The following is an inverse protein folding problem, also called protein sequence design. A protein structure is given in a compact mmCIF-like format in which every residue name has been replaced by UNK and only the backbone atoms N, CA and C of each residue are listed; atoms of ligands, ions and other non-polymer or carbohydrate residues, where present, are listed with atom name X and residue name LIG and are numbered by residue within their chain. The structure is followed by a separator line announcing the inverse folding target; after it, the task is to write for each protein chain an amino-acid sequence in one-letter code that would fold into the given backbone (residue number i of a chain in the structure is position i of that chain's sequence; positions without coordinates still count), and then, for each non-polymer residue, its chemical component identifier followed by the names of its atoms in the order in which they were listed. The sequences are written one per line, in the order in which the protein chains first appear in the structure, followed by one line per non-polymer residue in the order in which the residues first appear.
data_IF_720904264204
#
_entry.id   IF_720904264204
#
_cell.length_a   1.000
_cell.length_b   1.000
_cell.length_c   1.000
_cell.angle_alpha   90.00
_cell.angle_beta   90.00
_cell.angle_gamma   90.00
#
_symmetry.space_group_name_H-M   'P 1'
#
loop_
_entity.id
_entity.type
_entity.pdbx_description
1 polymer ?
#
# COMPACT_ATOMS: atom_id res chain seq x y z
N UNK A 1 -4.73 44.55 -65.64
CA UNK A 1 -6.08 43.19 -66.10
C UNK A 1 -7.48 42.87 -65.67
N UNK A 2 -7.92 43.71 -65.47
CA UNK A 2 -9.33 43.85 -64.51
C UNK A 2 -9.94 42.18 -64.47
N UNK A 3 -10.58 41.88 -63.70
CA UNK A 3 -11.77 40.69 -62.95
C UNK A 3 -12.23 41.26 -62.26
N UNK A 4 -13.54 40.73 -62.39
CA UNK A 4 -15.03 41.80 -61.52
C UNK A 4 -15.44 40.19 -60.64
N UNK A 5 -15.60 41.17 -59.35
CA UNK A 5 -16.30 40.43 -58.24
C UNK A 5 -18.07 40.49 -59.02
N UNK A 6 -18.35 38.95 -58.92
CA UNK A 6 -19.53 38.37 -58.84
C UNK A 6 -20.31 37.89 -57.24
N UNK A 7 -21.44 38.91 -56.75
CA UNK A 7 -22.14 39.01 -55.65
C UNK A 7 -23.28 37.79 -55.38
N UNK A 8 -23.48 36.98 -55.21
CA UNK A 8 -24.75 36.19 -55.04
C UNK A 8 -24.62 35.95 -53.29
N UNK A 9 -25.80 37.06 -53.39
CA UNK A 9 -26.86 36.90 -52.26
C UNK A 9 -28.17 35.72 -52.64
N UNK A 10 -28.19 34.69 -51.49
CA UNK A 10 -28.91 33.86 -51.39
C UNK A 10 -30.01 34.14 -50.39
N UNK A 11 -31.00 34.35 -50.54
CA UNK A 11 -32.57 34.98 -49.64
C UNK A 11 -32.78 33.64 -49.03
N UNK A 12 -32.81 33.74 -47.74
CA UNK A 12 -33.49 32.79 -46.78
C UNK A 12 -35.15 32.66 -47.15
N UNK A 13 -35.64 31.48 -46.53
CA UNK A 13 -37.22 31.50 -46.65
C UNK A 13 -37.69 31.87 -45.56
N UNK A 14 -38.43 32.52 -45.30
CA UNK A 14 -39.50 32.43 -43.90
C UNK A 14 -40.08 31.02 -43.53
N UNK A 15 -39.99 30.39 -43.03
CA UNK A 15 -41.20 29.59 -42.29
C UNK A 15 -41.46 29.50 -40.51
N UNK A 16 -42.49 30.09 -40.80
CA UNK A 16 -43.28 29.54 -39.32
C UNK A 16 -43.29 28.06 -38.60
N UNK A 17 -42.54 27.92 -37.46
CA UNK A 17 -42.97 26.35 -37.13
C UNK A 17 -42.91 26.60 -35.40
N UNK A 18 -44.29 26.06 -35.21
CA UNK A 18 -45.05 26.13 -33.94
C UNK A 18 -43.99 25.38 -32.88
N UNK A 19 -44.25 26.08 -31.76
CA UNK A 19 -43.59 25.48 -30.24
C UNK A 19 -44.17 24.40 -30.43
N UNK A 20 -43.02 23.40 -30.46
CA UNK A 20 -44.06 21.84 -29.53
C UNK A 20 -43.41 21.80 -28.20
N UNK A 21 -44.52 22.21 -27.21
CA UNK A 21 -43.96 21.52 -25.94
C UNK A 21 -43.50 20.24 -25.52
N UNK A 22 -42.41 20.68 -25.16
CA UNK A 22 -41.24 19.07 -24.79
C UNK A 22 -42.04 18.32 -23.25
N UNK A 23 -42.87 17.57 -23.27
CA UNK A 23 -42.92 17.13 -22.34
C UNK A 23 -42.04 16.57 -21.55
N UNK A 24 -41.72 16.80 -20.46
CA UNK A 24 -40.64 16.23 -19.26
C UNK A 24 -41.18 14.94 -19.35
N UNK A 25 -39.92 14.13 -19.79
CA UNK A 25 -40.24 12.47 -19.18
C UNK A 25 -39.84 12.66 -17.93
N UNK A 26 -40.76 12.55 -17.00
CA UNK A 26 -40.88 11.88 -15.40
C UNK A 26 -40.05 10.93 -15.67
N UNK A 27 -39.16 10.39 -15.37
CA UNK A 27 -38.24 8.91 -14.79
C UNK A 27 -39.53 7.83 -13.90
N UNK A 28 -38.98 6.81 -14.12
CA UNK A 28 -39.99 5.91 -13.31
C UNK A 28 -40.13 6.44 -12.12
N UNK A 29 -40.61 6.72 -11.27
CA UNK A 29 -40.87 6.56 -9.62
C UNK A 29 -40.51 4.68 -9.21
N UNK A 30 -39.62 5.51 -7.91
CA UNK A 30 -38.94 3.72 -7.29
C UNK A 30 -40.46 3.46 -6.74
N UNK A 31 -39.95 2.23 -7.34
CA UNK A 31 -40.87 0.73 -7.01
C UNK A 31 -40.99 0.76 -5.03
N UNK A 32 -41.59 1.02 -4.69
CA UNK A 32 -41.34 0.97 -2.51
C UNK A 32 -42.12 -0.79 -2.91
N UNK A 33 -40.95 -1.65 -2.93
CA UNK A 33 -41.23 -2.83 -2.40
C UNK A 33 -41.16 -3.08 -1.18
N UNK A 34 -41.86 -3.99 -0.71
CA UNK A 34 -41.97 -3.94 0.57
C UNK A 34 -40.26 -3.88 1.64
N UNK A 35 -40.45 -2.80 2.30
CA UNK A 35 -39.52 -2.66 3.25
C UNK A 35 -39.01 -4.00 4.50
N UNK A 36 -38.55 -4.52 4.02
CA UNK A 36 -37.70 -5.94 4.93
C UNK A 36 -37.49 -5.41 6.37
N UNK A 37 -38.56 -4.97 7.23
CA UNK A 37 -37.46 -4.37 8.22
C UNK A 37 -36.39 -5.16 9.45
N UNK A 38 -35.06 -4.62 7.97
CA UNK A 38 -33.78 -5.44 9.29
C UNK A 38 -33.49 -3.64 9.48
N UNK A 39 -34.03 -3.95 10.76
CA UNK A 39 -33.28 -2.40 11.56
C UNK A 39 -31.34 -2.16 11.18
N UNK A 40 -30.86 -1.34 11.39
CA UNK A 40 -29.42 -1.12 11.22
C UNK A 40 -29.08 -2.41 12.04
N UNK A 41 -28.06 -3.30 10.94
CA UNK A 41 -27.49 -3.82 11.78
C UNK A 41 -25.95 -3.40 13.20
N UNK A 42 -26.01 -3.89 14.29
CA UNK A 42 -24.85 -3.48 14.75
C UNK A 42 -23.70 -3.52 14.45
N UNK A 43 -23.33 -2.42 14.58
CA UNK A 43 -21.65 -1.72 14.29
C UNK A 43 -20.67 -3.04 14.38
N UNK A 44 -20.06 -3.41 13.43
CA UNK A 44 -18.75 -4.18 13.18
C UNK A 44 -18.11 -3.84 13.58
N UNK A 45 -17.38 -4.55 14.24
CA UNK A 45 -15.61 -4.31 15.07
C UNK A 45 -14.75 -3.17 13.82
N UNK A 46 -14.40 -3.56 12.59
CA UNK A 46 -14.03 -2.33 11.35
C UNK A 46 -15.26 -1.18 11.45
N UNK A 47 -15.56 -1.25 11.92
CA UNK A 47 -17.11 -0.07 12.00
C UNK A 47 -16.22 0.80 13.07
N UNK A 48 -16.42 0.01 14.21
CA UNK A 48 -15.56 0.56 15.18
C UNK A 48 -14.53 1.36 14.73
N UNK A 49 -13.53 0.92 14.90
CA UNK A 49 -12.12 0.97 14.04
C UNK A 49 -12.29 2.26 13.62
N UNK A 50 -12.50 1.91 12.29
CA UNK A 50 -12.49 3.40 11.22
C UNK A 50 -13.33 4.35 11.71
N UNK A 51 -14.37 4.27 12.17
CA UNK A 51 -15.29 5.30 12.68
C UNK A 51 -14.17 6.60 13.78
N UNK A 52 -13.17 5.49 14.67
CA UNK A 52 -11.55 6.16 15.16
C UNK A 52 -11.04 6.79 14.31
N UNK A 53 -10.52 6.07 13.11
CA UNK A 53 -9.47 6.45 12.56
C UNK A 53 -9.78 7.95 11.61
N UNK A 54 -10.89 7.11 10.74
CA UNK A 54 -11.11 8.25 9.60
C UNK A 54 -11.40 9.97 10.18
N UNK A 55 -11.16 10.30 11.38
CA UNK A 55 -10.80 11.79 11.88
C UNK A 55 -9.41 11.74 11.84
N UNK A 56 -8.91 10.80 11.40
CA UNK A 56 -7.05 11.43 11.57
C UNK A 56 -6.57 10.92 10.09
N UNK A 57 -7.30 10.27 9.31
CA UNK A 57 -7.23 10.42 7.88
C UNK A 57 -7.45 11.36 7.08
N UNK A 58 -8.72 12.12 7.66
CA UNK A 58 -9.26 13.31 7.13
C UNK A 58 -7.99 14.43 7.27
N UNK A 59 -7.65 14.33 8.55
CA UNK A 59 -6.72 15.25 9.08
C UNK A 59 -5.06 15.60 8.25
N UNK A 60 -5.07 13.83 7.85
CA UNK A 60 -3.42 13.37 7.36
C UNK A 60 -3.82 14.21 6.12
N UNK A 61 -4.76 13.87 4.98
CA UNK A 61 -5.04 13.94 3.47
C UNK A 61 -4.65 15.63 3.64
N UNK A 62 -5.32 17.09 4.33
CA UNK A 62 -5.45 18.14 4.15
C UNK A 62 -3.58 18.46 4.09
N UNK A 63 -2.67 17.87 4.49
CA UNK A 63 -1.06 18.25 4.43
C UNK A 63 -0.74 17.82 3.77
N UNK A 64 -1.11 16.26 3.26
CA UNK A 64 -0.29 15.32 2.26
C UNK A 64 0.46 15.93 1.04
N UNK A 65 -0.28 17.11 0.35
CA UNK A 65 -0.10 17.76 -0.89
C UNK A 65 1.38 18.37 -0.28
N UNK A 66 1.54 19.31 1.14
CA UNK A 66 2.36 20.35 1.08
C UNK A 66 3.77 19.26 1.86
N UNK A 67 3.34 17.88 2.21
CA UNK A 67 4.32 17.30 2.63
C UNK A 67 5.24 16.92 1.56
N UNK A 68 4.56 15.87 0.90
CA UNK A 68 5.23 15.93 -0.91
C UNK A 68 6.12 16.66 -1.44
N UNK A 69 5.46 18.20 -1.34
CA UNK A 69 5.96 19.57 -1.94
C UNK A 69 7.65 19.66 -1.28
N UNK A 70 7.57 19.37 0.29
CA UNK A 70 8.56 19.82 1.06
C UNK A 70 9.21 18.92 1.30
N UNK A 71 9.28 17.27 0.56
CA UNK A 71 10.25 16.44 0.99
C UNK A 71 9.74 16.17 2.82
N UNK A 72 8.73 16.36 3.51
CA UNK A 72 8.86 16.56 4.85
C UNK A 72 8.32 15.30 5.73
N UNK A 73 8.93 14.78 6.27
CA UNK A 73 8.74 13.32 7.34
C UNK A 73 7.52 13.05 7.69
N UNK A 74 6.30 12.12 7.53
CA UNK A 74 5.31 12.32 8.19
C UNK A 74 5.46 12.28 9.66
N UNK A 75 6.40 13.02 10.79
CA UNK A 75 6.16 12.69 11.94
C UNK A 75 5.31 12.45 12.35
N UNK A 76 4.83 14.05 12.46
CA UNK A 76 2.99 13.99 13.41
C UNK A 76 2.11 13.14 12.49
N UNK A 77 1.94 13.02 11.68
CA UNK A 77 0.84 11.58 11.32
C UNK A 77 0.97 10.60 11.78
N UNK A 78 2.25 9.95 11.80
CA UNK A 78 3.01 8.83 12.43
C UNK A 78 2.32 8.76 14.05
N UNK A 79 2.75 9.75 14.51
CA UNK A 79 2.53 9.70 16.40
C UNK A 79 0.55 9.86 16.29
N UNK A 80 -0.33 11.11 15.22
CA UNK A 80 -1.40 10.69 15.46
C UNK A 80 -2.50 8.79 15.15
N UNK A 81 -1.59 8.20 13.91
CA UNK A 81 -2.12 7.03 14.22
C UNK A 81 -1.90 6.09 15.43
N UNK A 82 -0.55 6.28 16.00
CA UNK A 82 -0.33 5.35 17.02
C UNK A 82 -1.18 5.95 17.97
N UNK A 83 -1.50 7.24 18.62
CA UNK A 83 -2.43 7.63 19.44
C UNK A 83 -3.76 7.41 19.37
N UNK A 84 -4.02 7.26 18.11
CA UNK A 84 -5.30 6.86 17.76
C UNK A 84 -5.42 5.12 17.42
N UNK A 85 -4.32 4.33 17.90
CA UNK A 85 -4.05 3.04 18.52
C UNK A 85 -4.37 2.16 17.03
N UNK A 86 -3.26 2.70 16.13
CA UNK A 86 -2.96 1.64 14.49
C UNK A 86 -2.37 0.79 14.62
N UNK A 87 -1.23 1.24 15.90
CA UNK A 87 -0.06 0.16 16.17
C UNK A 87 -0.49 -1.20 16.90
N UNK A 88 -1.92 -1.15 17.29
CA UNK A 88 -2.19 -2.65 17.85
C UNK A 88 -3.40 -3.35 17.03
N UNK A 89 -3.87 -2.98 15.68
CA UNK A 89 -5.31 -3.52 15.15
C UNK A 89 -5.32 -4.79 14.81
N UNK A 90 -4.28 -5.30 14.52
CA UNK A 90 -4.17 -7.18 15.27
C UNK A 90 -3.77 -8.24 15.88
N UNK A 91 -3.60 -6.95 17.19
CA UNK A 91 -3.31 -7.09 18.57
C UNK A 91 -4.97 -8.20 19.01
N UNK A 92 -4.30 -9.24 20.08
CA UNK A 92 -5.71 -9.51 20.24
C UNK A 92 -6.36 -8.66 21.43
N UNK A 93 -7.80 -8.43 21.34
CA UNK A 93 -8.35 -7.97 22.39
C UNK A 93 -8.00 -8.38 24.32
N UNK A 94 -7.63 -9.41 24.29
CA UNK A 94 -7.28 -9.49 25.88
C UNK A 94 -5.86 -9.13 26.01
N UNK A 95 -5.26 -8.84 25.39
CA UNK A 95 -4.42 -7.72 25.05
C UNK A 95 -3.98 -6.26 25.08
N UNK A 96 -5.27 -5.79 24.82
CA UNK A 96 -5.80 -4.05 24.52
C UNK A 96 -5.71 -3.91 23.61
N UNK A 97 -5.79 -4.72 21.99
CA UNK A 97 -6.18 -4.81 21.08
C UNK A 97 -7.13 -4.26 20.14
N UNK A 98 -7.61 -4.19 18.90
CA UNK A 98 -8.58 -4.44 18.36
C UNK A 98 -8.69 -5.78 17.85
N UNK A 99 -7.96 -6.70 17.21
CA UNK A 99 -8.33 -7.91 17.32
C UNK A 99 -8.68 -8.56 15.91
N UNK A 100 -8.22 -6.97 15.02
CA UNK A 100 -8.69 -7.15 13.56
C UNK A 100 -8.26 -8.65 12.96
N UNK A 101 -9.08 -9.16 11.70
CA UNK A 101 -8.88 -9.63 11.23
C UNK A 101 -8.15 -9.21 9.45
N UNK A 102 -7.05 -9.98 9.05
CA UNK A 102 -6.26 -9.68 7.79
C UNK A 102 -7.04 -8.80 7.03
N UNK A 103 -7.92 -9.12 6.56
CA UNK A 103 -9.08 -8.79 5.34
C UNK A 103 -9.71 -7.43 6.37
N UNK A 104 -10.05 -7.04 7.75
CA UNK A 104 -10.27 -6.36 8.06
C UNK A 104 -9.29 -5.10 7.54
N UNK A 105 -7.59 -5.46 8.61
CA UNK A 105 -6.67 -4.42 8.11
C UNK A 105 -6.26 -4.34 7.23
N UNK A 106 -6.65 -4.69 6.20
CA UNK A 106 -6.44 -4.50 4.70
C UNK A 106 -7.52 -3.59 4.14
N UNK A 107 -8.46 -3.40 4.57
CA UNK A 107 -9.85 -2.21 4.27
C UNK A 107 -8.98 -0.89 4.75
N UNK A 108 -8.65 -1.18 6.29
CA UNK A 108 -7.99 0.14 7.01
C UNK A 108 -6.70 0.64 6.43
N UNK A 109 -5.88 -0.18 6.07
CA UNK A 109 -4.77 0.31 5.00
C UNK A 109 -4.67 0.93 3.54
N UNK A 110 -6.01 0.59 3.03
CA UNK A 110 -6.39 0.94 1.35
C UNK A 110 -7.34 2.36 1.37
N UNK A 111 -7.61 2.31 2.98
CA UNK A 111 -8.35 3.89 3.34
C UNK A 111 -6.80 4.60 3.76
N UNK A 112 -5.89 4.65 4.51
CA UNK A 112 -5.08 5.14 4.63
C UNK A 112 -4.17 5.39 4.07
N UNK A 113 -3.89 4.61 2.56
CA UNK A 113 -3.21 5.03 1.22
C UNK A 113 -3.99 5.61 0.64
N UNK A 114 -5.28 5.79 0.91
CA UNK A 114 -5.96 6.61 -0.22
C UNK A 114 -5.67 8.27 0.59
N UNK A 115 -5.87 8.54 2.12
CA UNK A 115 -5.07 10.07 2.64
C UNK A 115 -3.67 10.30 2.40
N UNK A 116 -2.89 9.30 2.28
CA UNK A 116 -1.52 9.38 2.39
C UNK A 116 -0.75 7.56 2.16
N UNK A 117 -0.14 7.98 0.94
CA UNK A 117 0.36 6.78 0.41
C UNK A 117 1.17 6.00 0.47
N UNK A 118 2.11 6.73 1.50
CA UNK A 118 3.54 6.22 2.38
C UNK A 118 2.96 5.91 3.49
N UNK A 119 2.30 6.14 4.13
CA UNK A 119 2.12 5.92 5.57
C UNK A 119 1.61 4.66 5.60
N UNK A 120 0.95 3.63 5.05
CA UNK A 120 0.86 2.25 4.98
C UNK A 120 2.36 1.53 5.36
N UNK A 121 3.10 1.98 3.79
CA UNK A 121 4.57 1.65 3.98
C UNK A 121 5.31 1.51 4.89
N UNK A 122 4.99 2.60 5.71
CA UNK A 122 5.92 2.95 6.99
C UNK A 122 5.65 1.74 8.13
N UNK A 123 4.76 1.16 8.05
CA UNK A 123 3.96 0.60 9.35
C UNK A 123 4.14 -1.02 8.40
N UNK A 124 4.90 -1.17 7.50
CA UNK A 124 4.61 -2.43 6.96
C UNK A 124 5.62 -3.38 7.46
N UNK A 125 6.61 -2.87 8.18
CA UNK A 125 7.64 -3.83 8.98
C UNK A 125 7.32 -4.66 10.44
N UNK A 126 6.35 -3.09 11.01
CA UNK A 126 5.44 -3.53 12.18
C UNK A 126 4.37 -4.68 12.25
N UNK A 127 3.62 -4.30 11.02
CA UNK A 127 2.26 -5.41 11.00
C UNK A 127 2.78 -6.39 10.54
N UNK A 128 3.91 -7.12 9.98
CA UNK A 128 4.97 -7.84 9.49
C UNK A 128 4.98 -8.57 11.56
N UNK A 129 6.01 -8.03 12.04
CA UNK A 129 6.56 -8.00 13.31
C UNK A 129 5.32 -8.15 13.59
N UNK A 130 3.93 -8.08 14.34
CA UNK A 130 3.05 -7.99 14.65
C UNK A 130 2.46 -9.54 14.36
N UNK A 131 2.24 -10.13 13.62
CA UNK A 131 2.18 -11.52 12.79
C UNK A 131 2.67 -12.10 13.17
N UNK A 132 3.96 -12.09 13.37
CA UNK A 132 5.12 -12.85 13.87
C UNK A 132 4.87 -13.56 14.96
N UNK A 133 4.66 -12.37 16.00
CA UNK A 133 4.32 -12.50 17.11
C UNK A 133 2.97 -13.47 17.56
N UNK A 134 2.45 -12.90 16.54
CA UNK A 134 0.93 -13.66 16.59
C UNK A 134 1.06 -15.25 16.29
N UNK A 135 2.00 -15.51 15.60
CA UNK A 135 2.60 -17.19 15.27
C UNK A 135 3.49 -17.59 16.29
N UNK A 136 4.01 -16.85 17.41
CA UNK A 136 4.77 -17.52 18.32
C UNK A 136 4.31 -18.30 19.31
N UNK A 137 4.72 -19.03 20.07
CA UNK A 137 4.35 -19.67 21.31
C UNK A 137 3.62 -18.85 22.30
N UNK A 138 2.75 -18.92 23.06
CA UNK A 138 2.25 -17.99 23.82
C UNK A 138 2.73 -18.13 25.07
N UNK A 139 2.87 -16.91 25.61
CA UNK A 139 4.13 -16.80 27.20
C UNK A 139 5.07 -15.73 26.79
N UNK A 140 5.77 -15.61 27.63
CA UNK A 140 6.68 -14.40 28.09
C UNK A 140 6.76 -13.45 27.07
N UNK A 141 8.11 -13.46 26.38
CA UNK A 141 8.23 -12.40 25.39
C UNK A 141 7.60 -12.45 24.13
N UNK A 142 6.44 -13.35 23.96
CA UNK A 142 5.48 -13.27 23.03
C UNK A 142 4.27 -11.89 23.42
N UNK A 143 3.80 -12.51 24.57
CA UNK A 143 2.83 -11.63 25.62
C UNK A 143 3.60 -9.94 25.90
N UNK A 144 4.52 -10.17 25.81
CA UNK A 144 5.48 -9.13 26.49
C UNK A 144 5.57 -8.22 25.28
N UNK A 145 5.52 -8.62 24.17
CA UNK A 145 5.50 -7.41 22.64
C UNK A 145 4.03 -7.29 22.37
N UNK A 146 3.36 -8.39 22.44
CA UNK A 146 1.40 -7.70 22.25
C UNK A 146 1.45 -6.48 23.23
N UNK A 147 1.63 -6.88 24.30
CA UNK A 147 1.60 -5.38 25.74
C UNK A 147 2.17 -4.06 25.14
N UNK A 148 3.47 -4.22 24.39
CA UNK A 148 4.08 -3.30 23.57
C UNK A 148 3.77 -2.69 22.68
N UNK A 149 3.00 -3.28 21.77
CA UNK A 149 1.85 -2.87 20.68
C UNK A 149 0.52 -2.36 20.99
N UNK A 150 0.50 -2.86 21.90
CA UNK A 150 -1.14 -1.74 22.97
C UNK A 150 -0.95 -0.63 23.06
N UNK A 151 0.61 -0.77 23.57
CA UNK A 151 0.76 0.60 24.67
C UNK A 151 1.12 1.98 23.24
N UNK A 152 1.35 1.18 21.81
CA UNK A 152 1.87 1.93 20.87
C UNK A 152 3.16 2.10 20.37
N UNK A 153 4.04 1.15 21.19
CA UNK A 153 5.11 0.85 20.23
C UNK A 153 5.62 0.23 19.09
N UNK A 154 6.35 0.65 18.06
CA UNK A 154 6.04 0.36 16.46
C UNK A 154 7.23 -0.22 16.47
N UNK A 155 7.80 -1.05 15.51
CA UNK A 155 8.93 -1.51 14.97
C UNK A 155 8.98 -1.44 13.60
N UNK A 156 9.97 -1.24 12.70
CA UNK A 156 10.49 -0.79 11.71
C UNK A 156 11.33 -2.09 11.10
N UNK A 157 11.62 -1.84 9.81
CA UNK A 157 12.71 -3.58 9.33
C UNK A 157 13.71 -2.71 8.81
N UNK A 158 14.92 -4.08 8.64
CA UNK A 158 16.13 -3.54 8.32
C UNK A 158 16.88 -4.69 7.74
N UNK A 159 16.45 -5.36 6.76
CA UNK A 159 16.96 -6.38 5.76
C UNK A 159 17.44 -6.78 5.34
N UNK A 160 17.31 -6.11 4.32
CA UNK A 160 18.11 -5.74 3.14
C UNK A 160 19.56 -5.10 2.70
N UNK A 161 20.34 -5.76 2.32
CA UNK A 161 22.02 -4.93 2.16
C UNK A 161 22.07 -4.73 0.67
N UNK A 162 22.64 -3.36 0.77
CA UNK A 162 23.52 -2.60 -0.69
C UNK A 162 24.57 -3.64 -1.10
N UNK A 163 25.44 -4.52 -2.11
CA UNK A 163 26.36 -4.36 -2.56
C UNK A 163 26.62 -5.69 -3.05
N UNK A 164 27.72 -6.25 -2.93
CA UNK A 164 28.04 -7.75 -3.65
C UNK A 164 27.96 -8.43 -2.96
N UNK A 165 27.20 -8.87 -1.65
CA UNK A 165 27.19 -10.10 -0.63
C UNK A 165 26.56 -11.53 -1.44
N UNK A 166 26.58 -12.54 -1.36
CA UNK A 166 26.32 -13.52 -2.23
C UNK A 166 25.05 -13.90 -1.68
N UNK A 167 24.41 -14.85 -2.61
CA UNK A 167 23.30 -14.87 -2.48
C UNK A 167 22.66 -15.48 -1.05
N UNK A 168 21.47 -14.85 -0.54
CA UNK A 168 21.02 -15.41 0.68
C UNK A 168 21.80 -15.13 1.74
N UNK A 169 22.91 -14.20 1.84
CA UNK A 169 23.87 -13.98 3.32
C UNK A 169 23.71 -12.55 3.66
N UNK A 170 23.78 -12.52 4.73
CA UNK A 170 23.66 -11.11 5.45
C UNK A 170 25.54 -11.08 5.77
N UNK A 171 25.63 -9.70 5.38
CA UNK A 171 27.19 -9.13 5.71
C UNK A 171 26.96 -8.13 7.53
N UNK A 172 26.19 -8.00 7.75
CA UNK A 172 25.19 -7.31 8.66
C UNK A 172 25.61 -8.86 10.16
N UNK A 173 26.76 -8.81 10.67
CA UNK A 173 27.28 -9.47 12.24
C UNK A 173 26.48 -9.66 13.30
N UNK A 174 25.65 -10.75 13.80
CA UNK A 174 25.59 -10.97 15.05
C UNK A 174 26.76 -11.45 16.13
N UNK A 175 27.22 -10.90 16.96
CA UNK A 175 28.47 -11.46 17.74
C UNK A 175 28.29 -11.90 19.03
N UNK A 176 28.85 -12.51 19.82
CA UNK A 176 28.76 -12.89 21.07
C UNK A 176 29.90 -12.05 21.94
N UNK A 177 29.82 -10.92 22.74
CA UNK A 177 30.28 -10.38 23.42
C UNK A 177 30.63 -10.36 25.05
N UNK A 178 30.92 -11.21 25.81
CA UNK A 178 31.20 -11.50 27.19
C UNK A 178 29.77 -11.79 27.15
N UNK A 179 28.89 -11.46 28.45
CA UNK A 179 27.17 -11.84 28.28
C UNK A 179 26.24 -11.35 27.22
N UNK A 180 26.65 -10.04 26.28
CA UNK A 180 25.64 -9.61 25.23
C UNK A 180 26.11 -10.28 23.81
N UNK A 181 25.16 -10.01 22.86
CA UNK A 181 24.85 -9.72 21.95
C UNK A 181 25.20 -8.17 21.64
N UNK A 182 26.07 -7.85 20.61
CA UNK A 182 26.35 -6.82 19.45
C UNK A 182 25.69 -7.12 18.00
N UNK A 183 25.43 -5.89 17.62
CA UNK A 183 25.01 -6.26 16.04
C UNK A 183 26.03 -5.10 15.66
N UNK A 184 26.13 -5.53 14.45
CA UNK A 184 27.64 -4.57 13.59
C UNK A 184 27.29 -5.08 11.98
N UNK A 185 26.81 -4.02 10.87
CA UNK A 185 26.66 -3.89 10.01
C UNK A 185 26.12 -2.59 9.57
N UNK A 186 25.52 -2.82 8.44
CA UNK A 186 24.83 -1.58 7.58
C UNK A 186 23.57 -2.16 6.22
N UNK A 187 22.21 -1.74 6.68
CA UNK A 187 20.60 -2.31 5.92
C UNK A 187 20.76 -0.81 5.23
N UNK A 188 19.77 -1.29 4.39
CA UNK A 188 19.23 -0.48 3.38
C UNK A 188 17.78 -0.50 3.26
N UNK A 189 17.35 0.07 2.91
CA UNK A 189 15.82 0.10 2.28
C UNK A 189 15.09 -0.04 3.81
N UNK A 190 15.11 0.87 4.45
CA UNK A 190 14.75 0.54 6.43
C UNK A 190 13.49 1.00 6.83
N UNK A 191 12.29 0.99 5.49
CA UNK A 191 11.84 1.52 5.36
C UNK A 191 10.90 1.45 7.37
N UNK A 192 10.23 2.85 7.70
CA UNK A 192 9.37 3.11 8.87
C UNK A 192 10.36 3.13 10.02
N UNK A 193 11.93 2.80 9.95
CA UNK A 193 12.51 2.45 11.20
C UNK A 193 13.19 3.91 11.95
N UNK A 194 13.18 4.84 11.15
CA UNK A 194 13.51 6.67 11.61
C UNK A 194 12.13 7.06 12.69
N UNK A 195 11.09 6.04 12.30
CA UNK A 195 9.95 6.37 13.07
C UNK A 195 9.25 5.59 14.37
N UNK A 196 10.17 4.71 14.49
CA UNK A 196 10.03 3.35 15.71
C UNK A 196 10.88 2.93 16.55
N UNK A 197 10.34 2.81 17.85
CA UNK A 197 11.42 2.40 18.37
C UNK A 197 12.46 1.27 18.68
N UNK A 198 11.67 0.20 17.89
CA UNK A 198 12.72 -0.76 17.40
C UNK A 198 12.53 -0.78 15.94
N UNK A 199 13.78 -1.73 15.67
CA UNK A 199 13.86 -2.17 14.51
C UNK A 199 13.83 -3.98 13.97
N UNK A 200 13.38 -4.33 13.23
CA UNK A 200 14.10 -5.84 13.04
C UNK A 200 14.86 -6.33 12.13
N UNK A 201 15.81 -6.34 12.41
CA UNK A 201 16.96 -7.16 11.25
C UNK A 201 17.23 -8.27 11.60
N UNK A 202 17.80 -8.25 9.92
CA UNK A 202 18.20 -9.78 9.86
C UNK A 202 19.93 -9.52 9.96
N UNK A 203 20.25 -10.56 10.30
CA UNK A 203 22.05 -10.34 10.42
C UNK A 203 22.27 -12.30 10.04
N UNK A 204 23.81 -12.12 10.20
CA UNK A 204 24.35 -13.44 10.32
C UNK A 204 24.98 -13.96 11.70
N UNK A 205 24.81 -14.91 12.16
CA UNK A 205 25.26 -15.55 13.35
C UNK A 205 26.22 -16.70 13.08
N UNK A 206 27.55 -16.65 12.85
CA UNK A 206 28.36 -17.79 12.67
C UNK A 206 27.85 -18.72 11.65
N UNK A 207 27.38 -17.92 10.20
CA UNK A 207 27.15 -18.95 9.05
C UNK A 207 25.06 -19.19 9.12
N UNK A 208 24.54 -18.98 10.20
CA UNK A 208 23.47 -18.64 10.64
C UNK A 208 22.73 -17.61 10.19
N UNK A 209 21.58 -18.19 9.90
CA UNK A 209 20.41 -16.38 9.25
C UNK A 209 19.36 -16.34 10.83
N UNK A 210 19.83 -15.34 11.55
CA UNK A 210 19.02 -14.96 12.41
C UNK A 210 18.13 -13.58 12.00
N UNK A 211 17.69 -13.28 12.98
CA UNK A 211 16.62 -11.63 13.20
C UNK A 211 16.94 -11.24 14.82
N UNK A 212 17.32 -10.40 14.53
CA UNK A 212 17.58 -9.35 16.17
C UNK A 212 16.57 -8.27 16.13
N UNK A 213 16.11 -8.14 17.11
CA UNK A 213 15.18 -6.77 17.57
C UNK A 213 15.87 -5.94 18.07
N UNK A 214 16.04 -4.63 17.53
CA UNK A 214 17.22 -3.35 18.10
C UNK A 214 16.58 -2.47 18.42
N UNK A 215 16.59 -1.66 19.12
CA UNK A 215 16.04 -0.72 19.67
C UNK A 215 16.63 0.62 19.02
N UNK A 216 16.07 1.09 18.29
CA UNK A 216 16.24 2.47 17.29
C UNK A 216 17.44 3.69 17.93
N UNK A 217 16.94 3.99 19.48
CA UNK A 217 17.08 5.50 19.73
C UNK A 217 18.45 5.10 20.84
N UNK A 218 19.15 3.60 20.72
CA UNK A 218 20.36 3.12 21.23
C UNK A 218 21.50 4.10 21.08
N UNK A 219 23.31 4.14 21.64
CA UNK A 219 24.12 3.96 21.53
C UNK A 219 24.51 2.81 20.37
N UNK A 220 25.07 3.50 19.55
CA UNK A 220 25.72 2.32 18.28
C UNK A 220 24.58 2.14 16.95
N UNK A 221 23.66 2.68 16.92
CA UNK A 221 22.60 3.02 15.76
C UNK A 221 22.74 4.71 15.34
N UNK A 222 22.43 4.20 14.05
CA UNK A 222 22.29 5.49 12.70
C UNK A 222 21.62 5.23 12.38
N UNK A 223 20.04 5.72 12.33
CA UNK A 223 19.40 5.88 10.30
C UNK A 223 19.66 7.48 10.25
N UNK A 224 19.71 7.14 8.91
CA UNK A 224 19.32 7.90 7.55
C UNK A 224 18.15 8.30 6.67
N UNK A 225 17.78 9.48 6.55
CA UNK A 225 16.75 9.33 5.53
C UNK A 225 18.06 9.86 4.19
N UNK A 226 18.11 8.80 3.87
CA UNK A 226 18.73 9.06 2.12
C UNK A 226 18.16 8.12 1.16
N UNK A 227 16.62 8.25 1.55
CA UNK A 227 16.36 7.65 -0.30
C UNK A 227 16.20 8.10 -1.01
N UNK A 228 16.54 8.54 -2.39
CA UNK A 228 16.58 9.22 -3.57
C UNK A 228 15.87 8.19 -5.05
N UNK A 229 14.95 7.67 -4.42
CA UNK A 229 13.81 7.37 -5.32
C UNK A 229 12.81 8.24 -5.86
N UNK A 230 12.07 8.40 -6.72
CA UNK A 230 10.90 9.38 -7.21
C UNK A 230 9.82 9.52 -6.64
N UNK A 231 9.15 8.42 -5.85
CA UNK A 231 8.41 8.10 -5.31
C UNK A 231 8.13 7.50 -4.07
N UNK A 232 7.26 7.64 -3.08
CA UNK A 232 7.13 6.57 -1.71
C UNK A 232 8.48 7.34 -0.96
N UNK A 233 8.37 8.82 -0.96
CA UNK A 233 9.51 9.41 -0.47
C UNK A 233 9.63 9.89 0.87
N UNK A 234 8.97 9.61 1.86
CA UNK A 234 8.36 10.18 3.00
C UNK A 234 8.64 9.42 3.57
N UNK A 235 8.39 7.48 3.42
CA UNK A 235 8.58 6.28 4.27
C UNK A 235 9.45 6.20 5.14
N UNK A 236 10.81 7.41 5.16
CA UNK A 236 11.59 6.99 6.05
C UNK A 236 12.95 5.79 5.67
N UNK A 237 12.36 5.37 4.19
CA UNK A 237 13.69 4.22 3.73
C UNK A 237 14.88 4.94 3.57
N UNK A 238 15.65 4.39 4.00
CA UNK A 238 17.14 4.50 4.09
C UNK A 238 17.86 3.86 4.93
N UNK A 239 19.06 4.41 5.27
CA UNK A 239 20.09 3.69 5.62
C UNK A 239 20.10 3.52 7.04
N UNK A 240 20.41 2.17 7.90
CA UNK A 240 20.90 1.51 8.84
C UNK A 240 21.99 2.10 9.21
N UNK A 241 23.10 2.16 10.08
CA UNK A 241 24.33 1.06 10.15
C UNK A 241 23.94 0.92 11.97
N UNK A 242 24.68 0.00 12.03
CA UNK A 242 24.89 -0.62 13.38
C UNK A 242 26.55 -1.10 13.84
N UNK A 243 26.98 -0.30 14.90
CA UNK A 243 28.31 -0.12 15.52
C UNK A 243 28.28 -0.65 17.25
N UNK A 244 28.15 -1.78 17.23
CA UNK A 244 28.23 -2.43 18.51
C UNK A 244 27.18 -1.99 19.32
N UNK A 245 25.65 -2.09 18.07
CA UNK A 245 24.64 -1.91 18.91
C UNK A 245 24.66 -3.17 19.93
N UNK A 246 23.91 -3.33 20.91
CA UNK A 246 23.44 -3.95 21.67
C UNK A 246 22.28 -4.92 21.45
N UNK A 247 22.32 -5.93 21.61
CA UNK A 247 20.94 -6.90 21.07
C UNK A 247 20.85 -7.46 23.02
N UNK A 248 19.43 -8.02 23.24
CA UNK A 248 18.78 -8.86 24.29
C UNK A 248 18.69 -10.39 23.57
N UNK A 249 19.51 -11.00 24.49
CA UNK A 249 19.13 -12.53 24.49
C UNK A 249 17.54 -13.32 23.63
N UNK A 250 16.58 -12.66 24.29
CA UNK A 250 15.40 -12.66 24.20
C UNK A 250 15.08 -12.29 23.09
N UNK A 251 15.65 -10.97 22.56
CA UNK A 251 15.39 -10.86 20.94
C UNK A 251 16.13 -11.30 19.74
N UNK A 252 16.54 -12.51 19.91
CA UNK A 252 17.24 -12.85 18.98
C UNK A 252 16.59 -14.19 18.42
N UNK A 253 16.41 -14.71 16.92
CA UNK A 253 15.08 -15.74 16.90
C UNK A 253 16.12 -16.20 15.42
N UNK A 254 16.20 -17.51 14.93
CA UNK A 254 16.26 -17.99 13.52
C UNK A 254 15.45 -17.47 12.62
N UNK A 255 15.60 -16.80 11.81
CA UNK A 255 15.02 -16.61 10.30
C UNK A 255 14.28 -17.60 9.98
N UNK A 256 14.40 -18.48 10.05
CA UNK A 256 13.55 -19.81 9.68
C UNK A 256 12.34 -20.31 10.39
N UNK A 257 12.23 -19.81 11.49
CA UNK A 257 11.31 -19.78 12.54
C UNK A 257 10.13 -18.61 12.25
N UNK A 258 10.31 -17.80 11.27
CA UNK A 258 9.15 -16.91 10.85
C UNK A 258 7.73 -17.65 10.72
N UNK A 259 7.08 -16.94 10.44
CA UNK A 259 5.76 -17.46 9.72
C UNK A 259 5.78 -17.68 8.09
N UNK A 260 5.55 -18.70 7.85
CA UNK A 260 5.67 -19.00 6.33
C UNK A 260 4.99 -18.15 5.09
N UNK A 261 3.78 -17.86 5.68
CA UNK A 261 3.02 -16.33 5.01
C UNK A 261 3.45 -15.07 5.08
N UNK A 262 4.89 -14.73 5.54
CA UNK A 262 5.40 -13.59 5.65
C UNK A 262 5.24 -12.64 3.74
N UNK A 263 5.69 -12.89 2.90
CA UNK A 263 6.15 -12.85 1.65
C UNK A 263 4.64 -11.97 0.95
N UNK A 264 3.43 -13.04 1.30
CA UNK A 264 2.30 -12.69 0.89
C UNK A 264 2.02 -11.55 1.42
N UNK A 265 2.09 -11.52 2.82
CA UNK A 265 1.53 -10.35 4.03
C UNK A 265 2.32 -9.19 3.38
N UNK A 266 3.78 -8.95 3.35
CA UNK A 266 4.25 -8.29 2.89
C UNK A 266 3.75 -7.57 1.98
N UNK A 267 3.62 -8.35 0.86
CA UNK A 267 2.74 -8.00 -0.74
C UNK A 267 1.55 -7.46 -0.34
N UNK A 268 0.53 -7.92 0.36
CA UNK A 268 -0.35 -7.73 0.20
C UNK A 268 -0.56 -5.71 1.34
N UNK A 269 0.30 -5.50 1.35
CA UNK A 269 0.31 -4.12 2.58
C UNK A 269 0.76 -3.33 0.88
N UNK A 270 1.56 -3.90 0.07
CA UNK A 270 1.71 -2.75 -1.10
C UNK A 270 0.71 -2.98 -2.35
N UNK A 271 0.22 -3.68 -2.06
CA UNK A 271 -1.06 -3.81 -2.86
C UNK A 271 -2.23 -3.12 -2.86
N UNK A 272 -2.80 -3.06 -0.73
CA UNK A 272 -3.41 -1.95 -0.23
C UNK A 272 -2.96 -0.46 -0.72
N UNK A 273 -1.30 -0.38 -0.91
CA UNK A 273 -1.15 0.92 -1.22
C UNK A 273 -1.34 1.16 -2.75
N UNK A 274 -1.13 0.37 -3.22
CA UNK A 274 -1.80 0.77 -4.81
C UNK A 274 -3.25 0.78 -5.08
N UNK A 275 -4.20 0.44 -4.08
CA UNK A 275 -5.44 -0.09 -4.31
C UNK A 275 -5.87 1.57 -3.43
N UNK A 276 -5.13 1.92 -2.57
CA UNK A 276 -5.23 3.83 -1.90
C UNK A 276 -4.84 4.85 -2.76
N UNK A 277 -4.25 4.48 -3.57
CA UNK A 277 -3.34 5.59 -4.73
C UNK A 277 -4.29 5.12 -6.05
N UNK A 278 -5.28 4.39 -6.71
CA UNK A 278 -6.31 4.29 -7.07
C UNK A 278 -7.57 5.14 -6.71
N UNK A 279 -7.67 5.02 -5.66
CA UNK A 279 -8.87 5.63 -5.25
C UNK A 279 -8.52 6.90 -4.98
N UNK A 280 -7.48 7.40 -4.13
CA UNK A 280 -7.11 8.36 -4.58
C UNK A 280 -6.81 9.27 -5.51
N UNK A 281 -6.37 8.74 -6.66
CA UNK A 281 -6.52 8.90 -7.79
C UNK A 281 -7.89 9.52 -8.80
N UNK A 282 -8.90 8.66 -8.62
CA UNK A 282 -10.39 8.64 -8.78
C UNK A 282 -10.70 9.97 -8.31
N UNK A 283 -10.89 10.18 -7.00
CA UNK A 283 -11.36 11.34 -6.00
C UNK A 283 -10.37 12.40 -6.37
N UNK A 284 -9.30 12.34 -6.40
CA UNK A 284 -8.57 13.97 -6.91
C UNK A 284 -9.03 14.56 -8.10
N UNK A 285 -9.47 13.16 -9.23
CA UNK A 285 -9.67 13.82 -11.01
C UNK A 285 -10.86 14.11 -10.63
N UNK A 286 -11.67 13.46 -10.05
CA UNK A 286 -13.44 13.98 -10.01
C UNK A 286 -13.67 14.75 -9.40
N UNK A 287 -12.92 15.41 -8.76
CA UNK A 287 -12.69 16.76 -8.19
C UNK A 287 -12.38 18.27 -8.85
N UNK A 288 -11.32 17.73 -9.25
CA UNK A 288 -10.32 18.80 -10.37
C UNK A 288 -11.59 19.07 -11.63
N UNK A 289 -11.99 17.56 -11.90
CA UNK A 289 -13.30 17.96 -13.15
C UNK A 289 -14.61 18.81 -12.86
N UNK A 290 -14.85 18.68 -11.62
CA UNK A 290 -16.03 19.35 -11.07
C UNK A 290 -15.99 20.70 -10.83
N UNK A 291 -14.60 21.50 -10.56
CA UNK A 291 -13.66 22.52 -10.06
C UNK A 291 -13.75 23.20 -11.31
N UNK A 292 -13.45 22.61 -12.77
CA UNK A 292 -12.93 23.23 -14.07
C UNK A 292 -13.57 24.06 -14.47
N UNK A 293 -13.70 25.21 -14.59
CA UNK A 293 -14.87 26.19 -15.55
C UNK A 293 -14.45 26.45 -16.79
N UNK A 294 -13.13 25.97 -17.15
CA UNK A 294 -12.57 26.16 -18.93
C UNK A 294 -12.45 24.82 -19.57
N UNK A 295 -13.63 25.44 -20.75
CA UNK A 295 -13.69 24.39 -21.54
C UNK A 295 -12.11 24.51 -22.77
N UNK A 296 -12.17 23.20 -23.51
CA UNK A 296 -11.97 23.49 -24.75
C UNK A 296 -12.91 23.66 -26.21
N UNK A 297 -12.30 23.98 -27.01
CA UNK A 297 -12.98 24.15 -28.09
C UNK A 297 -13.79 23.10 -29.11
N UNK A 298 -12.66 21.82 -28.57
CA UNK A 298 -13.21 20.50 -29.49
C UNK A 298 -13.97 19.82 -28.06
N UNK A 299 -13.98 20.19 -27.42
CA UNK A 299 -14.85 19.44 -26.09
C UNK A 299 -16.65 19.66 -26.91
N UNK A 300 -16.83 18.96 -26.41
CA UNK A 300 -18.93 18.39 -26.86
C UNK A 300 -19.97 18.95 -26.01
N UNK A 301 -19.41 19.44 -25.09
CA UNK A 301 -20.46 19.93 -24.14
C UNK A 301 -19.44 21.16 -23.23
N UNK A 302 -20.61 21.94 -22.46
CA UNK A 302 -20.57 23.41 -22.34
C UNK A 302 -20.08 23.37 -20.63
N UNK A 303 -19.71 22.35 -20.23
CA UNK A 303 -19.40 22.05 -18.81
C UNK A 303 -18.37 20.92 -19.07
N UNK A 304 -16.90 21.18 -18.60
CA UNK A 304 -15.92 19.72 -18.69
C UNK A 304 -16.60 18.10 -17.89
N UNK A 305 -16.93 18.49 -16.88
CA UNK A 305 -18.03 17.10 -16.29
C UNK A 305 -18.87 16.85 -17.09
N UNK A 306 -19.46 17.19 -17.59
CA UNK A 306 -20.91 16.65 -18.76
C UNK A 306 -20.15 16.64 -19.84
N UNK A 307 -18.68 16.09 -20.58
CA UNK A 307 -18.26 15.67 -21.69
C UNK A 307 -18.45 14.62 -21.80
N UNK A 308 -18.90 14.01 -22.25
CA UNK A 308 -18.39 12.26 -22.90
C UNK A 308 -17.84 11.35 -22.80
N UNK A 309 -16.57 12.39 -23.45
CA UNK A 309 -15.09 11.88 -23.47
C UNK A 309 -14.33 11.58 -22.31
N UNK A 310 -14.52 12.89 -21.44
CA UNK A 310 -13.85 12.90 -20.12
C UNK A 310 -14.60 12.28 -19.03
N UNK A 311 -15.75 11.89 -19.06
CA UNK A 311 -16.56 11.13 -18.34
C UNK A 311 -15.70 9.36 -18.82
N UNK A 312 -16.04 8.96 -19.98
CA UNK A 312 -15.22 8.01 -19.79
C UNK A 312 -13.77 7.54 -19.45
N UNK A 313 -12.97 8.34 -19.66
CA UNK A 313 -11.64 8.35 -19.10
C UNK A 313 -12.13 8.16 -17.55
N UNK A 314 -12.28 9.14 -16.95
CA UNK A 314 -12.75 8.75 -15.72
C UNK A 314 -13.35 7.46 -15.22
N UNK A 315 -14.42 7.10 -15.61
CA UNK A 315 -15.01 5.78 -15.75
C UNK A 315 -14.07 4.79 -15.67
N UNK A 316 -12.97 4.86 -16.85
CA UNK A 316 -11.65 3.85 -16.68
C UNK A 316 -10.96 4.03 -14.92
N UNK A 317 -10.86 5.15 -15.17
CA UNK A 317 -9.80 4.90 -13.67
C UNK A 317 -10.95 4.86 -12.52
N UNK A 318 -11.91 5.08 -12.51
CA UNK A 318 -12.96 4.05 -11.30
C UNK A 318 -12.91 3.15 -11.58
N UNK A 319 -12.96 2.33 -12.38
CA UNK A 319 -13.26 1.24 -12.67
C UNK A 319 -11.42 0.00 -12.38
N UNK A 320 -10.50 1.16 -12.13
CA UNK A 320 -8.98 0.53 -11.95
C UNK A 320 -9.41 0.54 -10.32
N UNK A 321 -9.73 1.59 -9.90
CA UNK A 321 -10.10 1.67 -8.29
C UNK A 321 -10.93 0.69 -7.75
N UNK A 322 -12.02 0.10 -8.21
CA UNK A 322 -12.71 -0.75 -8.00
C UNK A 322 -11.74 -2.14 -7.84
N UNK A 323 -11.53 -2.23 -9.30
CA UNK A 323 -10.47 -3.61 -9.63
C UNK A 323 -9.61 -3.84 -8.42
N UNK A 324 -8.76 -2.87 -7.90
CA UNK A 324 -7.61 -2.69 -7.03
C UNK A 324 -7.98 -3.10 -5.59
N UNK A 325 -9.31 -2.48 -5.23
CA UNK A 325 -10.03 -3.12 -3.91
C UNK A 325 -10.64 -4.41 -3.75
N UNK A 326 -11.05 -4.80 -4.90
CA UNK A 326 -11.53 -6.22 -4.78
C UNK A 326 -10.48 -7.23 -4.80
N UNK A 327 -9.65 -7.00 -5.77
CA UNK A 327 -8.21 -7.87 -6.19
C UNK A 327 -7.52 -8.04 -4.37
N UNK A 328 -7.21 -6.69 -3.71
CA UNK A 328 -6.93 -6.67 -2.34
C UNK A 328 -7.34 -7.18 -1.31
N UNK A 329 -8.85 -7.41 -1.26
CA UNK A 329 -10.01 -8.33 -0.53
C UNK A 329 -9.33 -9.60 -0.40
N UNK A 330 -9.57 -9.44 -1.91
CA UNK A 330 -9.06 -11.48 -2.27
C UNK A 330 -8.05 -11.83 -2.09
N UNK A 331 -6.70 -11.31 -2.29
CA UNK A 331 -5.19 -11.37 -1.32
C UNK A 331 -5.54 -11.66 -0.19
N UNK A 332 -6.38 -10.45 0.74
CA UNK A 332 -6.56 -10.80 2.46
C UNK A 332 -6.96 -12.11 2.85
N UNK A 333 -7.80 -12.35 1.85
CA UNK A 333 -8.73 -13.41 2.45
C UNK A 333 -8.07 -14.73 2.02
N UNK A 334 -7.07 -15.19 1.27
CA UNK A 334 -6.16 -15.93 1.28
C UNK A 334 -5.07 -15.93 2.29
N UNK A 335 -4.18 -14.74 2.48
CA UNK A 335 -3.48 -14.62 3.33
C UNK A 335 -4.30 -15.04 4.64
N UNK A 336 -5.01 -14.63 5.35
CA UNK A 336 -5.83 -15.04 6.42
C UNK A 336 -6.05 -16.45 6.72
N UNK A 337 -6.32 -17.23 5.32
CA UNK A 337 -6.68 -18.84 5.31
C UNK A 337 -5.17 -19.27 5.86
N UNK A 338 -3.84 -19.08 5.15
CA UNK A 338 -2.94 -18.78 5.20
C UNK A 338 -2.53 -18.85 6.89
N UNK A 339 -2.90 -17.40 7.76
CA UNK A 339 -2.89 -17.28 9.23
C UNK A 339 -3.40 -18.52 10.04
N UNK A 340 -4.87 -18.60 9.15
CA UNK A 340 -5.29 -19.96 10.13
C UNK A 340 -5.12 -21.36 10.53
N UNK A 341 -4.40 -21.56 9.66
CA UNK A 341 -3.85 -22.78 8.93
C UNK A 341 -2.26 -23.14 9.75
N UNK A 342 -2.02 -21.74 9.84
CA UNK A 342 -0.68 -21.94 10.47
C UNK A 342 -0.03 -22.80 11.84
N UNK A 343 -1.15 -23.03 13.16
CA UNK A 343 -0.59 -23.77 14.09
C UNK A 343 -0.82 -25.46 13.67
N UNK A 344 -0.98 -25.95 12.00
CA UNK A 344 -0.97 -26.87 11.02
C UNK A 344 0.26 -26.61 10.53
N UNK A 345 1.54 -26.07 10.78
CA UNK A 345 2.78 -26.44 10.07
C UNK A 345 3.10 -27.24 9.40
N UNK A 346 3.42 -27.45 8.74
CA UNK A 346 3.72 -28.77 7.13
C UNK A 346 2.78 -29.48 6.91
N UNK A 347 1.37 -29.44 7.73
CA UNK A 347 0.89 -30.24 6.74
C UNK A 347 -0.25 -29.69 5.51
N UNK A 348 -0.49 -30.71 4.95
CA UNK A 348 -0.82 -30.23 3.30
C UNK A 348 -2.02 -29.41 3.00
N UNK A 349 -2.62 -28.96 4.03
CA UNK A 349 -3.54 -28.01 4.56
C UNK A 349 -2.90 -26.54 4.47
N UNK A 350 -1.66 -26.60 5.36
CA UNK A 350 -1.31 -25.76 5.67
C UNK A 350 -0.59 -24.84 4.40
N UNK A 351 0.13 -25.96 3.74
CA UNK A 351 0.81 -25.70 2.66
C UNK A 351 0.00 -25.28 1.26
N UNK A 352 -1.16 -25.60 1.36
CA UNK A 352 -2.03 -25.50 0.12
C UNK A 352 -2.53 -24.05 0.33
N UNK A 353 -2.59 -23.82 1.82
CA UNK A 353 -3.20 -22.53 1.98
C UNK A 353 -1.92 -21.15 1.61
N UNK A 354 -0.65 -21.61 1.99
CA UNK A 354 0.45 -20.63 1.93
C UNK A 354 0.52 -20.41 0.43
N UNK A 355 0.35 -21.54 -0.35
CA UNK A 355 0.66 -22.10 -1.88
C UNK A 355 -0.70 -20.90 -2.51
N UNK A 356 -1.71 -20.93 -1.90
CA UNK A 356 -2.69 -19.63 -2.16
C UNK A 356 -2.71 -18.53 -2.02
N UNK A 357 -2.10 -18.30 -1.27
CA UNK A 357 -1.85 -16.61 -0.54
C UNK A 357 -0.56 -16.42 -1.22
N UNK A 358 0.62 -16.87 -1.84
CA UNK A 358 1.38 -16.50 -2.94
C UNK A 358 0.71 -16.45 -4.08
N UNK A 359 0.27 -17.00 -4.76
CA UNK A 359 -0.61 -17.20 -5.82
C UNK A 359 -1.53 -16.05 -6.06
N UNK A 360 -2.43 -15.48 -5.15
CA UNK A 360 -3.44 -14.36 -5.14
C UNK A 360 -2.42 -13.35 -4.82
N UNK A 361 -1.56 -13.33 -4.20
CA UNK A 361 -0.31 -12.07 -4.06
C UNK A 361 0.12 -11.46 -5.33
N UNK A 362 0.82 -12.93 -5.97
CA UNK A 362 1.20 -12.88 -7.42
C UNK A 362 0.55 -12.25 -8.47
N UNK A 363 -0.69 -12.36 -8.67
CA UNK A 363 -1.58 -12.38 -9.61
C UNK A 363 -2.38 -11.10 -9.76
N UNK A 364 -2.31 -10.73 -7.96
CA UNK A 364 -3.43 -9.22 -7.73
C UNK A 364 -2.05 -8.12 -8.20
N UNK A 365 -0.43 -8.36 -7.82
CA UNK A 365 0.74 -7.70 -8.12
C UNK A 365 1.17 -7.52 -9.69
N UNK A 366 0.77 -8.91 -10.39
CA UNK A 366 0.98 -8.33 -12.51
C UNK A 366 -0.03 -7.47 -12.58
N UNK A 367 -1.86 -7.73 -11.76
CA UNK A 367 -2.32 -6.51 -12.86
C UNK A 367 -2.25 -5.62 -11.97
N UNK A 368 -2.09 -4.93 -10.85
CA UNK A 368 -2.11 -3.88 -10.07
C UNK A 368 -0.52 -2.98 -10.42
N UNK A 369 0.23 -3.73 -10.86
CA UNK A 369 1.30 -3.02 -11.55
C UNK A 369 1.60 -2.62 -12.61
N UNK A 370 0.00 -2.46 -12.98
CA UNK A 370 0.64 -1.81 -14.68
C UNK A 370 -0.73 -1.20 -14.38
N UNK A 371 -2.66 -1.62 -13.99
CA UNK A 371 -3.00 -0.91 -13.95
C UNK A 371 -3.18 0.61 -13.45
N UNK A 372 -2.72 0.07 -12.14
CA UNK A 372 -2.91 1.75 -11.50
C UNK A 372 -2.00 2.94 -11.49
N UNK A 373 -0.63 2.75 -12.21
CA UNK A 373 0.05 3.38 -12.95
C UNK A 373 -0.83 4.31 -13.91
N UNK A 374 -1.34 3.34 -14.94
CA UNK A 374 -1.77 3.62 -16.00
C UNK A 374 -2.73 4.37 -15.83
N UNK A 375 -3.86 4.29 -14.49
CA UNK A 375 -4.86 5.30 -14.25
C UNK A 375 -3.98 6.56 -13.83
N UNK A 376 -2.72 6.58 -12.97
CA UNK A 376 -2.56 7.65 -12.17
C UNK A 376 -2.25 8.57 -13.65
N UNK A 377 -1.58 7.99 -15.14
CA UNK A 377 -1.37 9.04 -16.16
C UNK A 377 -3.09 9.06 -16.95
N UNK A 378 -3.68 8.33 -16.56
CA UNK A 378 -4.98 9.16 -17.39
C UNK A 378 -5.48 10.60 -17.09
N UNK A 379 -5.05 11.04 -15.77
CA UNK A 379 -5.67 12.69 -14.97
C UNK A 379 -5.18 13.07 -15.78
N UNK A 380 -4.28 13.21 -16.88
CA UNK A 380 -3.32 14.01 -17.38
C UNK A 380 -4.08 14.66 -18.83
N UNK A 381 -4.66 12.92 -19.07
CA UNK A 381 -5.76 13.34 -20.50
C UNK A 381 -6.85 13.72 -19.88
N UNK A 382 -7.34 13.83 -18.90
CA UNK A 382 -8.26 14.46 -18.49
C UNK A 382 -8.11 15.97 -17.97
N UNK A 383 -6.88 16.41 -17.99
CA UNK A 383 -7.44 18.13 -17.23
C UNK A 383 -6.15 18.91 -18.25
N UNK A 384 -5.08 18.14 -18.80
CA UNK A 384 -4.54 18.49 -19.53
C UNK A 384 -3.41 19.22 -18.83
N UNK A 385 -2.25 20.41 -19.51
CA UNK A 385 -1.49 21.06 -18.94
C UNK A 385 -1.42 21.65 -17.36
N UNK A 386 -2.71 22.50 -17.49
CA UNK A 386 -2.75 22.57 -16.21
C UNK A 386 -2.47 21.46 -14.87
N UNK A 387 -2.75 19.86 -15.38
CA UNK A 387 -2.70 18.68 -14.09
C UNK A 387 -1.06 18.98 -13.94
N UNK A 388 -0.32 19.24 -14.63
CA UNK A 388 1.12 19.14 -14.35
C UNK A 388 1.99 20.23 -13.13
N UNK A 389 0.54 21.00 -12.84
CA UNK A 389 1.54 22.27 -11.95
C UNK A 389 1.72 21.37 -10.33
N UNK A 390 2.77 21.45 -9.86
CA UNK A 390 3.41 21.29 -9.05
C UNK A 390 2.94 21.52 -7.47
N UNK A 391 1.91 22.68 -7.43
CA UNK A 391 0.98 23.03 -6.65
C UNK A 391 0.15 21.78 -6.64
N UNK A 392 -0.44 21.22 -7.42
CA UNK A 392 -1.76 20.14 -7.49
C UNK A 392 -0.60 18.75 -6.87
N UNK A 393 0.22 18.34 -7.62
CA UNK A 393 0.84 17.11 -7.18
C UNK A 393 0.24 15.96 -7.69
N UNK A 394 -0.40 16.17 -8.65
CA UNK A 394 -1.59 15.14 -9.08
C UNK A 394 -0.24 13.82 -9.75
N UNK A 395 1.08 14.37 -10.29
CA UNK A 395 1.90 13.13 -10.47
C UNK A 395 2.39 12.57 -9.03
N UNK A 396 2.22 13.16 -8.24
CA UNK A 396 2.65 12.15 -6.81
C UNK A 396 1.60 10.55 -7.09
N UNK A 397 0.52 10.51 -7.44
CA UNK A 397 -0.31 9.54 -7.61
C UNK A 397 0.72 8.04 -8.49
N UNK A 398 1.18 9.12 -9.68
CA UNK A 398 1.68 8.12 -10.70
C UNK A 398 3.31 7.64 -9.77
N UNK A 399 3.99 8.41 -9.59
CA UNK A 399 5.38 8.36 -8.90
C UNK A 399 4.99 7.58 -7.44
N UNK A 400 4.46 7.56 -6.59
CA UNK A 400 3.45 6.59 -5.68
C UNK A 400 3.80 4.95 -5.87
N UNK A 401 2.65 4.77 -6.72
CA UNK A 401 1.80 3.53 -7.33
C UNK A 401 3.13 3.07 -8.43
N UNK A 402 4.10 3.67 -9.28
CA UNK A 402 5.22 3.31 -9.78
C UNK A 402 6.17 2.58 -8.92
N UNK A 403 6.64 3.28 -8.27
CA UNK A 403 7.65 2.88 -6.85
C UNK A 403 7.36 1.82 -6.42
N UNK A 404 6.30 1.44 -5.51
CA UNK A 404 5.80 0.36 -5.11
C UNK A 404 5.93 -1.12 -5.46
N UNK A 405 5.26 -0.77 -7.08
CA UNK A 405 5.08 -1.33 -8.07
C UNK A 405 6.13 -1.98 -8.35
N UNK A 406 7.36 -1.25 -7.95
CA UNK A 406 8.48 -1.76 -8.42
C UNK A 406 9.36 -2.23 -7.25
N UNK A 407 8.94 -2.56 -6.04
CA UNK A 407 9.17 -2.97 -4.87
C UNK A 407 10.00 -4.20 -4.95
N UNK A 408 9.29 -5.51 -5.18
CA UNK A 408 9.10 -6.79 -5.82
C UNK A 408 9.29 -6.77 -7.09
N UNK A 409 9.80 -7.57 -8.29
CA UNK A 409 10.09 -7.56 -9.57
C UNK A 409 9.13 -7.94 -10.17
N UNK A 410 8.18 -7.59 -10.60
CA UNK A 410 6.97 -7.80 -11.34
C UNK A 410 7.52 -9.35 -12.72
N UNK A 411 8.35 -8.60 -12.83
CA UNK A 411 8.77 -9.56 -14.39
C UNK A 411 8.66 -11.06 -13.92
N UNK A 412 9.19 -11.48 -12.57
CA UNK A 412 9.00 -12.63 -12.43
C UNK A 412 7.35 -13.20 -11.75
N UNK A 413 6.77 -12.79 -11.42
CA UNK A 413 5.22 -13.03 -10.65
C UNK A 413 4.63 -13.54 -11.88
N UNK A 414 4.71 -13.09 -12.92
CA UNK A 414 3.62 -13.15 -14.37
C UNK A 414 4.53 -15.07 -14.79
N UNK A 415 5.37 -14.99 -14.62
CA UNK A 415 6.23 -16.18 -14.62
C UNK A 415 5.14 -17.47 -13.94
N UNK A 416 5.99 -17.16 -12.10
CA UNK A 416 5.49 -17.95 -11.96
C UNK A 416 4.19 -18.46 -11.59
N UNK A 417 2.93 -17.51 -12.04
CA UNK A 417 1.46 -17.62 -12.09
C UNK A 417 1.25 -18.54 -13.26
N UNK A 418 2.11 -18.48 -14.53
CA UNK A 418 1.97 -19.06 -15.26
C UNK A 418 2.55 -20.17 -15.14
N UNK A 419 3.27 -21.18 -14.57
CA UNK A 419 4.24 -22.30 -14.13
C UNK A 419 3.00 -22.82 -13.19
N UNK A 420 2.58 -22.22 -12.67
CA UNK A 420 1.58 -22.78 -11.31
C UNK A 420 0.40 -23.51 -12.40
N UNK A 421 0.00 -22.19 -13.11
CA UNK A 421 -1.62 -22.39 -14.28
C UNK A 421 -0.95 -23.92 -15.04
N UNK A 422 0.19 -23.96 -15.46
CA UNK A 422 0.39 -25.13 -16.03
C UNK A 422 0.85 -26.20 -16.09
N UNK A 423 1.55 -26.34 -14.34
CA UNK A 423 2.59 -27.33 -14.68
C UNK A 423 2.41 -27.71 -12.65
N UNK A 424 1.55 -26.71 -12.19
CA UNK A 424 1.36 -26.97 -10.60
C UNK A 424 2.38 -26.77 -10.05
N UNK A 425 3.45 -25.90 -10.60
CA UNK A 425 4.63 -26.00 -9.59
C UNK A 425 4.48 -24.96 -8.12
N UNK A 426 4.43 -25.18 -6.69
CA UNK A 426 3.96 -24.29 -6.04
C UNK A 426 5.54 -23.07 -6.33
N UNK A 427 4.58 -21.96 -5.27
CA UNK A 427 5.33 -20.37 -5.91
C UNK A 427 6.79 -20.61 -4.39
N UNK A 428 7.68 -19.79 -4.61
CA UNK A 428 8.70 -19.70 -3.76
C UNK A 428 8.03 -19.07 -2.85
N UNK A 429 8.35 -19.43 -1.34
CA UNK A 429 7.79 -18.52 0.00
C UNK A 429 8.52 -17.41 0.65
N UNK A 430 9.87 -17.86 -0.10
CA UNK A 430 11.27 -16.90 0.26
C UNK A 430 12.05 -16.21 -0.90
N UNK A 431 12.55 -15.02 -0.89
CA UNK A 431 12.90 -14.80 -1.60
C UNK A 431 14.48 -13.82 -1.32
N UNK A 432 15.31 -14.69 -2.11
CA UNK A 432 16.91 -14.18 -1.95
C UNK A 432 17.18 -13.07 -2.49
N UNK A 433 18.21 -12.08 -2.41
CA UNK A 433 18.77 -11.46 -3.26
C UNK A 433 20.37 -11.10 -3.16
N UNK A 434 21.40 -10.77 -3.69
CA UNK A 434 22.76 -11.14 -3.63
C UNK A 434 23.71 -11.37 -5.32
N UNK A 435 24.78 -11.98 -5.29
CA UNK A 435 25.73 -12.12 -6.38
C UNK A 435 25.28 -13.94 -6.01
N UNK A 436 24.92 -14.05 -7.40
CA UNK A 436 25.42 -15.56 -8.20
C UNK A 436 26.06 -15.72 -7.71
N UNK A 437 26.51 -17.21 -7.24
CA UNK A 437 28.15 -18.18 -7.51
C UNK A 437 28.38 -17.95 -9.24
N UNK A 438 29.36 -17.75 -9.22
CA UNK A 438 30.18 -17.56 -10.62
C UNK A 438 30.28 -19.01 -11.39
N UNK A 439 29.81 -19.05 -12.44
CA UNK A 439 29.98 -20.87 -13.31
C UNK A 439 31.29 -21.25 -13.25
N UNK A 440 31.46 -22.15 -12.74
CA UNK A 440 32.70 -23.06 -12.54
C UNK A 440 32.72 -23.50 -14.32
#
# INVERSE_FOLDING_TARGET
MTQTHTDHTLRAPSSETEAASVAHHTGPEPVDGPASGIGPAAPTRLDAVLARLRPVFDRIAEGTIAREQDHALPVEPVRWLVDAGFARLRVPTDFGGDGLTIPELAEVLVELAAADSNLPQIFRGHIAFVEDRLQAAPGGERDSWLRRFAAGEIVGNAWSETGAGALGTSQTKLERRGDRWVLNGRKFYTTGSIFAEWTDVTADRDGEAVTAIVRTGQPGVAISDDWDGFGQQLTGTGTIVFTDAEVEDAHVALFDDRFRYQTALYQLVLLAVLAGVAAATERDTAQAIRERTRVYSHGVASLVRDDAQIQAVVGEISSVAYTARTLVRGVAEAVQGAADTAHLRDSDEDLAANVLAEIRSAQAQVVLSESVPRAATLVFNTLGASATSRAKALDRHWRNARTVASHNPVIYKARIVGDWSINGTPPPFIWNIGTAPTPS
#
